data_IF_197079367942
#
_entry.id   IF_197079367942
#
_cell.length_a   1.000
_cell.length_b   1.000
_cell.length_c   1.000
_cell.angle_alpha   90.00
_cell.angle_beta   90.00
_cell.angle_gamma   90.00
#
_symmetry.space_group_name_H-M   'P 1'
#
loop_
_entity.id
_entity.type
_entity.pdbx_description
1 polymer ?
#
# COMPACT_ATOMS: atom_id res chain seq x y z
N UNK A 1 -9.08 -4.18 -5.05
CA UNK A 1 -9.89 -3.01 -5.15
C UNK A 1 -10.35 -2.16 -3.98
N UNK A 2 -11.33 -2.91 -3.18
CA UNK A 2 -11.71 -2.11 -2.25
C UNK A 2 -11.16 -1.94 -0.70
N UNK A 3 -9.91 -2.71 -0.44
CA UNK A 3 -8.90 -2.88 0.82
C UNK A 3 -8.16 -1.52 0.23
N UNK A 4 -7.46 -1.83 -0.71
CA UNK A 4 -6.75 -0.31 -0.93
C UNK A 4 -7.08 0.69 -1.67
N UNK A 5 -8.50 0.52 -1.80
CA UNK A 5 -9.36 1.97 -2.57
C UNK A 5 -8.79 2.14 -3.98
N UNK A 6 -8.32 1.57 -4.87
CA UNK A 6 -8.18 1.36 -5.90
C UNK A 6 -8.70 2.15 -7.18
N UNK A 7 -9.99 2.84 -6.94
CA UNK A 7 -11.11 3.21 -8.19
C UNK A 7 -10.88 4.54 -7.85
N UNK A 8 -9.52 5.00 -8.09
CA UNK A 8 -8.85 6.23 -8.26
C UNK A 8 -8.12 6.59 -9.25
N UNK A 9 -8.22 7.81 -9.80
CA UNK A 9 -6.86 8.14 -10.90
C UNK A 9 -5.43 8.34 -9.81
N UNK A 10 -5.23 7.53 -9.00
CA UNK A 10 -3.98 7.22 -8.99
C UNK A 10 -2.67 6.52 -9.75
N UNK A 11 -2.68 5.90 -10.53
CA UNK A 11 -1.63 5.34 -11.65
C UNK A 11 -0.69 6.21 -12.33
N UNK A 12 -1.07 7.36 -12.76
CA UNK A 12 -0.12 8.05 -13.47
C UNK A 12 1.36 8.16 -12.56
N UNK A 13 1.46 8.72 -11.57
CA UNK A 13 2.43 9.00 -11.09
C UNK A 13 3.19 7.44 -10.38
N UNK A 14 3.21 6.26 -10.77
CA UNK A 14 3.48 5.54 -10.74
C UNK A 14 4.37 4.81 -12.44
N UNK A 15 3.79 5.62 -13.12
CA UNK A 15 4.14 5.04 -14.78
C UNK A 15 6.09 5.21 -14.82
N UNK A 16 5.97 5.61 -13.87
CA UNK A 16 7.58 5.79 -13.99
C UNK A 16 8.44 5.80 -12.34
N UNK A 17 9.85 5.58 -12.78
CA UNK A 17 10.68 5.26 -11.47
C UNK A 17 9.39 4.57 -10.24
N UNK A 18 9.43 3.58 -10.66
CA UNK A 18 9.06 2.66 -9.98
C UNK A 18 7.78 2.55 -9.18
N UNK A 19 6.89 1.22 -9.38
CA UNK A 19 5.50 1.22 -8.33
C UNK A 19 5.82 1.17 -6.89
N UNK A 20 7.07 0.73 -6.56
CA UNK A 20 7.34 0.25 -4.96
C UNK A 20 8.27 1.36 -4.03
N UNK A 21 8.51 1.03 -2.84
CA UNK A 21 9.56 1.81 -2.21
C UNK A 21 9.44 3.32 -2.34
N UNK A 22 8.00 3.87 -2.90
CA UNK A 22 8.01 5.30 -3.15
C UNK A 22 7.86 6.24 -1.97
N UNK A 23 8.48 6.80 -0.81
CA UNK A 23 8.01 7.18 0.25
C UNK A 23 7.51 8.78 -0.16
N UNK A 24 7.87 9.46 -1.23
CA UNK A 24 7.54 10.16 -2.20
C UNK A 24 5.84 10.41 -1.94
N UNK A 25 5.53 9.46 -2.24
CA UNK A 25 4.03 8.84 -2.67
C UNK A 25 3.48 8.21 -1.76
N UNK A 26 1.42 9.17 -1.56
CA UNK A 26 0.99 8.20 -0.75
C UNK A 26 0.33 6.86 -1.45
N UNK A 27 1.05 5.73 -1.65
CA UNK A 27 0.51 4.44 -2.39
C UNK A 27 -0.10 3.30 -0.80
N UNK A 28 -1.04 3.23 -1.49
CA UNK A 28 -2.10 2.64 -0.11
C UNK A 28 -1.77 0.72 -0.17
N UNK A 29 -0.75 0.44 -1.46
CA UNK A 29 -0.18 -0.72 -1.01
C UNK A 29 1.24 -0.63 -0.63
N UNK A 30 1.81 0.54 -0.12
CA UNK A 30 3.06 0.71 0.69
C UNK A 30 2.85 0.81 1.89
N UNK A 31 1.19 0.53 2.35
CA UNK A 31 0.78 0.87 4.05
C UNK A 31 0.89 -0.27 4.43
N UNK A 32 1.97 -0.26 5.87
CA UNK A 32 2.04 -1.64 6.51
C UNK A 32 1.42 -1.60 7.69
N UNK A 33 0.13 -1.28 7.16
CA UNK A 33 -1.30 -1.12 8.30
C UNK A 33 -2.03 -2.51 8.84
N UNK A 34 -1.46 -3.60 8.72
CA UNK A 34 -2.06 -4.77 8.92
C UNK A 34 -0.74 -5.65 9.70
N UNK A 35 0.17 -5.21 10.05
CA UNK A 35 1.27 -5.85 10.65
C UNK A 35 0.68 -6.41 11.85
N UNK A 36 0.02 -5.49 12.99
CA UNK A 36 -0.41 -6.01 14.02
C UNK A 36 -1.41 -7.01 13.95
N UNK A 37 -2.30 -7.18 13.27
CA UNK A 37 -3.47 -8.11 12.76
C UNK A 37 -2.68 -9.55 12.48
N UNK A 38 -1.60 -9.39 11.36
CA UNK A 38 -0.60 -10.73 11.33
C UNK A 38 0.05 -10.99 12.13
N UNK A 39 0.35 -10.45 13.38
CA UNK A 39 1.41 -10.71 14.58
C UNK A 39 0.04 -11.20 15.44
N UNK A 40 -0.55 -10.74 15.67
CA UNK A 40 -1.72 -11.03 16.46
C UNK A 40 -2.34 -12.76 16.44
N UNK A 41 -2.62 -12.99 14.96
CA UNK A 41 -2.88 -13.88 14.19
C UNK A 41 -1.43 -15.48 14.40
N UNK A 42 -0.85 -14.64 14.42
CA UNK A 42 0.56 -15.87 14.69
C UNK A 42 0.85 -16.22 15.98
N UNK A 43 -0.14 -15.31 16.78
CA UNK A 43 0.12 -15.08 18.83
C UNK A 43 1.92 -14.75 18.96
N UNK A 44 2.21 -13.26 18.18
CA UNK A 44 2.98 -12.33 18.40
C UNK A 44 3.12 -11.29 18.94
#
# INVERSE_FOLDING_TARGET
IRDLGLRRPIFRQVAAYGHFGRDDLNLSWEQVNRVDELKAAVGL
#
